data_IF_661386659152
#
_entry.id   IF_661386659152
#
_cell.length_a   1.000
_cell.length_b   1.000
_cell.length_c   1.000
_cell.angle_alpha   90.00
_cell.angle_beta   90.00
_cell.angle_gamma   90.00
#
_symmetry.space_group_name_H-M   'P 1'
#
loop_
_entity.id
_entity.type
_entity.pdbx_description
1 polymer ?
#
# COMPACT_ATOMS: atom_id res chain seq x y z
N UNK A 1 12.34 -8.80 -17.04
CA UNK A 1 14.00 -8.64 -17.38
C UNK A 1 14.10 -7.78 -18.47
N UNK A 2 15.27 -6.74 -18.63
CA UNK A 2 15.44 -6.42 -19.64
C UNK A 2 17.07 -6.92 -20.65
N UNK A 3 17.42 -7.35 -19.94
CA UNK A 3 19.31 -7.97 -19.98
C UNK A 3 19.46 -8.71 -19.33
N UNK A 4 20.95 -9.22 -19.62
CA UNK A 4 21.58 -10.27 -18.67
C UNK A 4 23.34 -10.22 -19.22
N UNK A 5 24.37 -9.97 -18.59
CA UNK A 5 25.37 -10.14 -18.54
C UNK A 5 26.17 -11.18 -17.43
N UNK A 6 26.89 -12.23 -18.26
CA UNK A 6 27.34 -13.47 -17.59
C UNK A 6 28.88 -13.70 -17.78
N UNK A 7 29.57 -13.60 -16.94
CA UNK A 7 31.49 -13.39 -16.82
C UNK A 7 31.90 -13.84 -15.82
N UNK A 8 32.39 -14.68 -16.08
CA UNK A 8 33.87 -15.52 -14.95
C UNK A 8 32.64 -16.04 -13.76
N UNK A 9 31.55 -16.47 -14.35
CA UNK A 9 30.87 -17.14 -13.40
C UNK A 9 29.66 -15.97 -11.84
N UNK A 10 29.61 -14.56 -12.63
CA UNK A 10 29.58 -14.03 -11.90
C UNK A 10 28.42 -12.81 -12.77
N UNK A 11 26.61 -12.90 -12.40
CA UNK A 11 25.66 -12.98 -13.69
C UNK A 11 25.21 -11.50 -13.22
N UNK A 12 25.20 -10.29 -13.79
CA UNK A 12 24.02 -9.23 -13.88
C UNK A 12 22.98 -9.13 -14.49
N UNK A 13 21.84 -9.22 -13.59
CA UNK A 13 20.33 -8.71 -13.96
C UNK A 13 20.29 -7.32 -14.70
N UNK A 14 19.83 -6.94 -15.49
CA UNK A 14 18.90 -5.34 -15.90
C UNK A 14 17.66 -5.96 -15.71
N UNK A 15 16.97 -4.84 -15.07
CA UNK A 15 15.43 -5.57 -14.79
C UNK A 15 14.52 -4.12 -14.55
N UNK A 16 13.53 -3.58 -14.38
CA UNK A 16 12.61 -3.09 -13.60
C UNK A 16 11.77 -3.99 -13.17
N UNK A 17 11.74 -3.32 -11.62
CA UNK A 17 11.59 -3.87 -10.22
C UNK A 17 10.28 -3.41 -9.78
N UNK A 18 9.49 -3.69 -9.43
CA UNK A 18 8.15 -2.85 -8.72
C UNK A 18 7.64 -3.45 -7.86
N UNK A 19 7.57 -2.83 -6.49
CA UNK A 19 6.69 -3.61 -4.96
C UNK A 19 5.98 -3.08 -4.88
N UNK A 20 4.66 -4.34 -4.17
CA UNK A 20 3.51 -3.18 -3.98
C UNK A 20 3.14 -4.34 -2.70
N UNK A 21 2.46 -3.51 -1.58
CA UNK A 21 1.82 -3.68 -0.46
C UNK A 21 0.56 -3.97 -0.50
N UNK A 22 -0.04 -5.53 -0.40
CA UNK A 22 -1.73 -5.22 -0.42
C UNK A 22 -2.37 -5.65 0.61
N UNK A 23 -3.74 -4.92 1.07
CA UNK A 23 -4.60 -4.54 1.90
C UNK A 23 -5.64 -4.69 1.61
N UNK A 24 -6.87 -5.70 2.71
CA UNK A 24 -8.18 -5.75 2.45
C UNK A 24 -8.61 -3.72 2.84
N UNK A 25 -9.24 -3.40 1.80
CA UNK A 25 -10.35 -2.03 1.77
C UNK A 25 -11.43 -2.55 1.23
N UNK A 26 -12.58 -2.13 1.94
CA UNK A 26 -13.73 -2.53 1.37
C UNK A 26 -14.07 -3.88 0.24
N UNK A 27 -13.84 -4.98 1.05
CA UNK A 27 -13.76 -6.27 0.91
C UNK A 27 -12.84 -6.37 -0.85
N UNK A 28 -11.91 -5.88 -1.53
CA UNK A 28 -10.93 -5.56 -2.34
C UNK A 28 -9.57 -5.66 -1.66
N UNK A 29 -8.82 -6.70 -2.67
CA UNK A 29 -7.61 -7.07 -1.67
C UNK A 29 -7.04 -6.32 -2.87
N UNK A 30 -6.26 -4.82 -2.09
CA UNK A 30 -5.77 -3.50 -2.96
C UNK A 30 -4.28 -3.21 -2.75
N UNK A 31 -3.51 -2.29 -3.86
CA UNK A 31 -2.36 -1.99 -3.68
C UNK A 31 -2.71 -0.92 -2.79
N UNK A 32 -1.71 -1.11 -1.15
CA UNK A 32 -2.11 0.17 -0.48
C UNK A 32 -0.94 1.05 -0.29
N UNK A 33 0.32 0.76 -0.03
CA UNK A 33 1.44 1.32 -0.57
C UNK A 33 2.52 0.36 -1.34
N UNK A 34 3.70 0.80 -1.57
CA UNK A 34 4.71 0.02 -2.92
C UNK A 34 5.65 1.16 -3.74
N UNK A 35 6.00 0.99 -4.33
CA UNK A 35 6.89 1.82 -5.58
C UNK A 35 5.86 1.97 -6.73
N UNK A 36 7.23 2.51 -7.43
CA UNK A 36 6.81 2.67 -9.04
C UNK A 36 7.67 1.64 -9.97
N UNK A 37 7.75 2.11 -11.10
CA UNK A 37 8.59 1.42 -11.92
C UNK A 37 10.47 1.70 -11.78
N UNK A 38 10.69 1.09 -10.98
CA UNK A 38 12.06 0.84 -10.57
C UNK A 38 13.29 0.30 -11.11
N UNK A 39 14.37 1.16 -12.15
CA UNK A 39 15.24 0.35 -12.73
C UNK A 39 16.08 -0.31 -11.58
N UNK A 40 16.30 -1.77 -11.68
CA UNK A 40 17.08 -2.46 -10.99
C UNK A 40 18.42 -3.22 -11.75
N UNK A 41 19.56 -2.79 -11.24
CA UNK A 41 20.64 -4.07 -11.13
C UNK A 41 21.10 -4.91 -10.48
N UNK A 42 20.78 -6.54 -10.07
CA UNK A 42 20.74 -7.65 -9.34
C UNK A 42 21.92 -8.61 -10.10
N UNK A 43 23.50 -8.42 -8.99
CA UNK A 43 24.35 -8.96 -9.43
C UNK A 43 24.29 -10.26 -8.51
N UNK A 44 24.92 -11.78 -8.92
CA UNK A 44 25.07 -13.09 -8.69
C UNK A 44 26.01 -13.49 -8.56
N UNK A 45 26.86 -14.43 -7.73
CA UNK A 45 27.41 -15.30 -8.23
C UNK A 45 27.19 -16.92 -8.29
N UNK A 46 27.55 -17.58 -9.45
CA UNK A 46 27.04 -19.05 -9.86
C UNK A 46 28.14 -19.58 -9.67
N UNK A 47 28.08 -20.48 -8.57
CA UNK A 47 29.26 -21.56 -8.53
C UNK A 47 28.90 -22.77 -9.27
N UNK A 48 30.01 -23.62 -9.48
CA UNK A 48 29.95 -24.52 -10.37
C UNK A 48 28.49 -26.03 -10.66
N UNK A 49 28.15 -26.01 -9.27
CA UNK A 49 27.02 -26.62 -9.32
C UNK A 49 25.60 -25.94 -9.67
N UNK A 50 25.77 -24.94 -10.52
CA UNK A 50 24.64 -23.87 -10.73
C UNK A 50 23.86 -23.03 -10.01
N UNK A 51 24.31 -23.06 -8.32
CA UNK A 51 23.76 -22.31 -7.47
C UNK A 51 23.89 -20.90 -7.62
N UNK A 52 23.18 -19.84 -7.41
CA UNK A 52 23.09 -18.81 -7.41
C UNK A 52 22.91 -18.15 -5.75
N UNK A 53 24.11 -17.12 -6.12
CA UNK A 53 23.88 -16.37 -4.40
C UNK A 53 23.77 -15.01 -4.67
N UNK A 54 22.96 -13.84 -4.24
CA UNK A 54 23.34 -12.85 -4.21
C UNK A 54 24.32 -11.94 -3.68
N UNK A 55 24.98 -11.26 -5.10
CA UNK A 55 26.07 -10.46 -4.18
C UNK A 55 25.96 -8.81 -4.17
N UNK A 56 24.42 -8.32 -4.60
CA UNK A 56 24.31 -6.84 -4.94
C UNK A 56 23.15 -6.78 -5.31
N UNK A 57 22.16 -5.08 -4.58
CA UNK A 57 20.96 -5.40 -4.96
C UNK A 57 20.99 -4.16 -5.13
N UNK A 58 20.89 -2.80 -6.46
CA UNK A 58 21.41 -1.60 -6.44
C UNK A 58 20.16 -1.37 -7.55
N UNK A 59 19.63 0.61 -6.85
CA UNK A 59 19.03 0.87 -7.43
C UNK A 59 19.47 2.24 -7.82
N UNK A 60 18.99 3.26 -8.95
CA UNK A 60 19.17 4.36 -9.27
C UNK A 60 19.08 5.20 -7.37
N UNK A 61 20.11 6.52 -7.81
CA UNK A 61 19.52 7.42 -7.23
C UNK A 61 18.38 8.53 -7.26
N UNK A 62 18.16 9.21 -6.39
CA UNK A 62 16.78 10.20 -6.75
C UNK A 62 17.22 11.45 -6.64
N UNK A 63 15.85 11.86 -7.49
CA UNK A 63 15.98 13.83 -7.47
C UNK A 63 17.47 13.63 -8.96
N UNK A 64 17.98 14.79 -8.73
CA UNK A 64 18.62 15.63 -9.40
C UNK A 64 20.02 14.65 -9.66
N UNK A 65 19.79 13.68 -9.29
CA UNK A 65 21.34 12.70 -9.72
C UNK A 65 20.46 11.29 -10.37
N UNK A 66 18.84 11.16 -10.65
CA UNK A 66 18.62 10.09 -11.07
C UNK A 66 19.05 9.52 -12.39
N UNK A 67 19.04 10.22 -13.67
CA UNK A 67 19.73 10.12 -14.56
C UNK A 67 21.11 9.67 -14.71
N UNK A 68 21.97 10.32 -14.40
CA UNK A 68 23.31 10.08 -14.05
C UNK A 68 23.62 9.15 -13.34
N UNK A 69 22.77 8.49 -12.04
CA UNK A 69 23.33 7.15 -11.48
C UNK A 69 22.24 6.14 -12.79
N UNK A 70 21.59 6.24 -13.49
CA UNK A 70 20.97 5.13 -14.00
C UNK A 70 22.04 4.89 -15.62
N UNK A 71 22.93 6.08 -16.19
CA UNK A 71 24.38 5.79 -16.88
C UNK A 71 25.51 5.39 -16.40
N UNK A 72 25.47 5.70 -15.04
CA UNK A 72 26.54 4.34 -14.33
C UNK A 72 26.19 3.03 -14.37
N UNK A 73 24.90 3.15 -13.87
CA UNK A 73 24.70 1.18 -13.54
C UNK A 73 24.02 0.72 -15.05
N UNK A 74 23.68 1.09 -16.15
CA UNK A 74 23.29 0.50 -17.13
C UNK A 74 24.28 0.49 -18.36
N UNK A 75 24.38 -0.64 -19.07
CA UNK A 75 24.64 -0.19 -20.26
C UNK A 75 24.11 0.44 -21.58
N UNK A 76 24.83 1.39 -22.35
CA UNK A 76 24.25 2.64 -23.15
C UNK A 76 22.92 1.85 -24.03
N UNK A 77 22.75 0.31 -24.44
CA UNK A 77 21.71 0.25 -25.62
C UNK A 77 20.49 0.12 -24.42
N UNK A 78 20.54 0.55 -23.06
CA UNK A 78 19.89 0.04 -22.50
C UNK A 78 19.12 1.50 -22.08
N UNK A 79 19.16 2.31 -22.24
CA UNK A 79 18.93 4.18 -21.38
C UNK A 79 17.49 4.61 -21.64
N UNK A 80 17.18 4.38 -23.07
CA UNK A 80 16.04 4.41 -23.54
C UNK A 80 14.90 3.60 -22.76
N UNK A 81 15.14 2.14 -22.46
CA UNK A 81 14.29 1.57 -21.64
C UNK A 81 14.46 1.74 -20.56
N UNK A 82 15.17 2.22 -19.86
CA UNK A 82 15.20 2.45 -18.15
C UNK A 82 14.95 3.68 -18.06
N UNK A 83 15.12 5.01 -18.81
CA UNK A 83 14.68 6.45 -18.83
C UNK A 83 12.62 6.28 -18.74
N UNK A 84 12.60 5.48 -19.65
CA UNK A 84 11.40 5.15 -19.84
C UNK A 84 10.45 3.79 -19.27
N UNK A 85 11.05 4.03 -18.00
CA UNK A 85 10.54 2.80 -16.61
C UNK A 85 9.28 2.88 -16.09
N UNK A 86 8.42 3.98 -16.67
CA UNK A 86 7.13 4.07 -16.69
C UNK A 86 6.42 3.48 -17.55
N UNK A 87 6.63 3.10 -18.19
CA UNK A 87 6.01 2.33 -20.00
C UNK A 87 6.05 0.93 -19.18
N UNK A 88 6.58 0.41 -18.58
CA UNK A 88 6.70 -0.89 -17.79
C UNK A 88 5.24 -1.82 -16.29
N UNK A 89 4.77 -0.11 -16.58
CA UNK A 89 3.63 0.25 -15.32
C UNK A 89 2.56 -0.65 -15.49
N UNK A 90 1.99 -1.35 -16.47
CA UNK A 90 0.66 -2.30 -16.98
C UNK A 90 1.14 -3.66 -16.63
N UNK A 91 2.82 -4.18 -17.26
CA UNK A 91 3.32 -5.18 -17.13
C UNK A 91 3.55 -5.45 -15.57
N UNK A 92 4.18 -4.61 -14.52
CA UNK A 92 4.58 -4.68 -13.28
C UNK A 92 2.88 -4.65 -12.43
N UNK A 93 1.93 -4.25 -12.77
CA UNK A 93 0.89 -4.51 -11.96
C UNK A 93 0.22 -5.59 -12.52
N UNK A 94 0.55 -6.17 -13.52
CA UNK A 94 -0.63 -7.85 -13.49
C UNK A 94 0.16 -8.77 -12.99
N UNK A 95 1.88 -8.58 -13.08
CA UNK A 95 3.03 -9.43 -11.84
C UNK A 95 2.20 -9.13 -10.90
N UNK A 96 2.32 -7.78 -10.16
CA UNK A 96 1.66 -7.54 -8.68
C UNK A 96 0.50 -8.31 -8.47
N UNK A 97 -0.46 -8.51 -9.22
CA UNK A 97 -1.88 -8.72 -9.02
C UNK A 97 -1.96 -10.54 -9.45
N UNK A 98 -0.99 -11.36 -9.78
CA UNK A 98 -0.42 -12.66 -10.06
C UNK A 98 -0.59 -12.74 -8.63
N UNK A 99 0.76 -12.25 -8.00
CA UNK A 99 1.62 -12.97 -6.91
C UNK A 99 0.42 -12.10 -5.58
N UNK A 100 -0.36 -11.26 -5.60
CA UNK A 100 -1.09 -11.38 -4.81
C UNK A 100 -2.56 -12.19 -4.68
N UNK A 101 -2.99 -12.72 -6.05
CA UNK A 101 -4.14 -13.86 -6.16
C UNK A 101 -3.39 -14.73 -5.49
N UNK A 102 -2.30 -15.34 -5.67
CA UNK A 102 -1.26 -16.52 -5.27
C UNK A 102 -1.49 -16.64 -3.86
N UNK A 103 -1.37 -15.38 -3.40
CA UNK A 103 -1.17 -15.34 -1.88
C UNK A 103 -2.54 -15.27 -1.00
N UNK A 104 -3.60 -15.18 -1.89
CA UNK A 104 -5.17 -15.34 -1.06
C UNK A 104 -5.31 -16.90 -1.31
N UNK A 105 -4.54 -17.67 -2.48
CA UNK A 105 -4.98 -18.63 -2.38
C UNK A 105 -4.49 -19.57 -1.41
N UNK A 106 -3.09 -19.40 -1.26
CA UNK A 106 -2.52 -20.11 0.38
C UNK A 106 -3.09 -19.80 1.44
N UNK A 107 -3.42 -18.48 1.58
CA UNK A 107 -4.16 -18.13 2.95
C UNK A 107 -5.54 -18.98 2.57
N UNK A 108 -6.53 -19.27 1.83
CA UNK A 108 -7.79 -19.94 1.58
C UNK A 108 -8.88 -18.91 1.70
N UNK A 109 -8.50 -17.97 1.09
CA UNK A 109 -9.27 -16.40 0.98
C UNK A 109 -9.70 -16.15 -0.72
N UNK A 110 -10.65 -15.82 -0.82
CA UNK A 110 -11.21 -15.05 -2.20
C UNK A 110 -11.92 -13.62 -1.91
N UNK A 111 -11.21 -12.77 -2.85
CA UNK A 111 -11.56 -11.37 -2.80
C UNK A 111 -10.79 -10.95 -4.70
N UNK A 112 -11.89 -10.07 -4.74
CA UNK A 112 -10.93 -8.74 -5.95
C UNK A 112 -9.67 -8.65 -5.51
N UNK A 113 -8.59 -8.94 -6.59
CA UNK A 113 -7.26 -8.15 -6.57
C UNK A 113 -7.20 -7.06 -7.25
N UNK A 114 -6.51 -6.10 -7.36
CA UNK A 114 -6.51 -4.85 -7.74
C UNK A 114 -5.08 -4.04 -7.54
N UNK A 115 -4.04 -4.17 -8.21
CA UNK A 115 -2.39 -3.00 -8.26
C UNK A 115 -3.45 -1.53 -8.84
N UNK A 116 -4.16 -1.32 -9.28
CA UNK A 116 -5.16 -0.18 -9.57
C UNK A 116 -5.38 0.50 -8.47
N UNK A 117 -6.04 1.86 -8.15
CA UNK A 117 -6.29 2.98 -7.41
C UNK A 117 -7.88 2.38 -7.40
N UNK A 118 -8.36 2.27 -6.00
CA UNK A 118 -10.04 1.83 -5.88
C UNK A 118 -10.32 3.44 -5.13
N UNK A 119 -10.94 3.57 -6.18
CA UNK A 119 -12.19 5.48 -5.36
C UNK A 119 -12.36 4.87 -4.35
N UNK A 120 -11.96 6.04 -3.36
CA UNK A 120 -12.86 5.65 -1.72
C UNK A 120 -13.71 7.21 -1.42
N UNK A 121 -14.99 7.18 -0.65
CA UNK A 121 -15.66 7.69 -0.87
C UNK A 121 -15.47 8.80 0.73
N UNK A 122 -15.43 10.20 0.61
CA UNK A 122 -14.73 10.70 1.54
C UNK A 122 -15.56 11.59 2.50
N UNK A 123 -15.40 11.20 3.98
CA UNK A 123 -16.28 11.82 5.18
C UNK A 123 -16.56 13.47 4.73
N UNK A 124 -17.95 13.73 4.60
CA UNK A 124 -18.25 15.11 3.99
C UNK A 124 -18.95 15.77 5.48
N UNK A 125 -17.93 16.73 5.89
CA UNK A 125 -17.92 17.04 7.07
C UNK A 125 -17.43 18.68 6.96
N UNK A 126 -17.18 19.98 7.87
CA UNK A 126 -16.69 20.61 8.10
C UNK A 126 -15.07 20.26 7.97
N UNK A 127 -14.09 21.07 7.13
CA UNK A 127 -12.77 20.93 6.96
C UNK A 127 -11.84 20.93 7.90
N UNK A 128 -11.97 21.42 8.98
CA UNK A 128 -11.75 21.61 10.38
C UNK A 128 -11.61 20.55 10.86
N UNK A 129 -12.99 20.54 10.62
CA UNK A 129 -12.98 18.67 12.10
C UNK A 129 -12.46 17.17 11.21
N UNK A 130 -12.42 17.38 9.78
CA UNK A 130 -12.12 16.66 9.46
C UNK A 130 -10.42 16.53 9.74
N UNK A 131 -9.41 17.45 9.55
CA UNK A 131 -8.27 17.68 9.72
C UNK A 131 -7.77 17.47 11.46
N UNK A 132 -9.12 17.82 12.54
CA UNK A 132 -9.18 17.48 13.59
C UNK A 132 -8.67 15.95 13.80
N UNK A 133 -9.95 15.29 13.70
CA UNK A 133 -10.22 13.98 13.33
C UNK A 133 -9.21 12.94 12.32
N UNK A 134 -8.56 13.43 11.62
CA UNK A 134 -7.87 12.55 10.48
C UNK A 134 -6.06 13.09 9.86
N UNK A 135 -6.17 14.37 11.04
CA UNK A 135 -4.53 14.80 10.79
C UNK A 135 -3.40 14.25 11.29
N UNK A 136 -3.62 12.94 12.30
CA UNK A 136 -3.14 12.44 13.05
C UNK A 136 -2.09 13.24 14.17
N UNK A 137 -2.47 13.91 14.59
CA UNK A 137 -1.78 14.87 15.91
C UNK A 137 -2.46 15.08 16.93
N UNK A 138 -4.25 15.34 16.82
CA UNK A 138 -5.04 15.09 17.80
C UNK A 138 -5.60 14.23 18.14
N UNK A 139 -6.17 13.31 17.21
CA UNK A 139 -6.37 11.95 18.25
C UNK A 139 -5.72 11.07 17.54
N UNK A 140 -4.74 10.61 17.67
CA UNK A 140 -3.85 9.61 17.10
C UNK A 140 -3.86 8.31 17.12
N UNK A 141 -4.73 7.81 18.06
CA UNK A 141 -5.17 6.50 17.78
C UNK A 141 -6.20 6.54 16.52
N UNK A 142 -6.79 7.30 15.92
CA UNK A 142 -7.87 7.18 14.75
C UNK A 142 -7.25 7.01 13.68
N UNK A 143 -6.00 7.28 13.23
CA UNK A 143 -5.10 7.17 12.42
C UNK A 143 -4.96 5.73 11.87
N UNK A 144 -5.55 4.61 12.70
CA UNK A 144 -5.78 3.29 12.50
C UNK A 144 -7.35 2.74 11.62
N UNK A 145 -7.60 3.99 11.63
CA UNK A 145 -9.29 3.93 11.02
C UNK A 145 -9.02 4.71 9.80
N UNK A 146 -9.57 3.96 8.75
CA UNK A 146 -9.83 4.68 7.17
C UNK A 146 -10.32 6.26 7.19
N UNK A 147 -9.44 6.82 6.08
CA UNK A 147 -10.24 8.76 6.67
C UNK A 147 -11.05 8.66 5.58
N UNK A 148 -11.78 7.94 4.92
CA UNK A 148 -12.84 7.70 4.00
C UNK A 148 -13.71 7.03 4.33
N UNK A 149 -15.44 6.82 4.45
CA UNK A 149 -16.09 5.99 4.51
C UNK A 149 -15.86 4.15 3.80
N UNK A 150 -16.19 3.54 4.75
CA UNK A 150 -15.88 1.90 4.25
C UNK A 150 -14.67 1.11 5.30
N UNK A 151 -14.09 0.42 4.75
CA UNK A 151 -13.44 -0.78 6.06
C UNK A 151 -11.99 -0.66 5.37
N UNK A 152 -11.45 -1.40 6.14
CA UNK A 152 -9.73 -1.71 5.96
C UNK A 152 -9.73 -2.69 7.11
N UNK A 153 -8.66 -3.67 6.80
CA UNK A 153 -8.46 -5.43 7.41
C UNK A 153 -6.54 -4.53 7.92
N UNK A 154 -6.63 -4.71 9.44
CA UNK A 154 -5.27 -4.81 9.78
C UNK A 154 -5.24 -6.55 10.68
N UNK A 155 -3.47 -6.98 10.81
CA UNK A 155 -3.20 -7.41 11.88
C UNK A 155 -2.40 -6.87 12.38
N UNK A 156 -2.87 -7.45 14.09
CA UNK A 156 -2.55 -6.89 15.39
C UNK A 156 -1.76 -8.20 16.22
N UNK A 157 -0.32 -8.34 16.40
CA UNK A 157 -0.54 -9.86 17.23
C UNK A 157 -0.90 -11.07 16.41
N UNK A 158 -0.80 -11.10 15.41
CA UNK A 158 -1.79 -12.19 14.76
C UNK A 158 -3.06 -12.17 14.54
N UNK A 159 -3.71 -11.75 14.80
CA UNK A 159 -5.46 -11.15 15.23
C UNK A 159 -5.55 -10.20 13.97
N UNK A 160 -6.69 -10.97 13.11
CA UNK A 160 -7.02 -9.87 12.28
C UNK A 160 -8.12 -8.78 12.58
N UNK A 161 -8.21 -7.34 12.28
CA UNK A 161 -9.10 -6.63 13.32
C UNK A 161 -10.00 -5.67 11.48
N UNK A 162 -10.93 -5.80 11.59
CA UNK A 162 -11.64 -4.61 10.60
C UNK A 162 -11.95 -3.45 10.96
N UNK A 163 -11.26 -2.10 10.38
CA UNK A 163 -11.04 -1.20 11.23
C UNK A 163 -12.36 -0.13 10.03
N UNK A 164 -13.57 0.37 10.61
CA UNK A 164 -14.24 0.60 9.42
C UNK A 164 -14.56 2.54 10.25
N UNK A 165 -14.80 2.89 8.90
CA UNK A 165 -15.39 4.91 9.21
C UNK A 165 -16.65 4.64 8.32
N UNK A 166 -17.57 4.99 8.91
CA UNK A 166 -18.78 5.71 8.77
C UNK A 166 -19.49 6.83 9.03
N UNK A 167 -20.64 7.44 8.15
CA UNK A 167 -20.91 8.51 8.50
C UNK A 167 -22.64 8.32 8.53
N UNK A 168 -23.28 9.45 9.31
CA UNK A 168 -24.69 9.48 9.59
C UNK A 168 -24.70 10.70 9.96
N UNK A 169 -26.33 10.90 10.63
CA UNK A 169 -26.64 12.38 10.80
C UNK A 169 -27.18 11.88 12.20
N UNK A 170 -26.87 12.79 13.44
CA UNK A 170 -27.77 13.02 14.40
C UNK A 170 -29.37 13.23 15.08
N UNK A 171 -29.72 13.00 15.54
CA UNK A 171 -31.27 13.05 15.45
C UNK A 171 -31.84 14.81 15.95
N UNK A 172 -30.59 15.91 15.95
CA UNK A 172 -30.46 17.21 15.69
C UNK A 172 -29.93 17.86 14.73
N UNK A 173 -29.34 16.85 13.75
CA UNK A 173 -29.30 16.88 12.11
C UNK A 173 -27.91 17.19 11.94
N UNK A 174 -26.67 17.03 13.16
CA UNK A 174 -25.43 17.26 12.99
C UNK A 174 -24.97 15.81 11.91
N UNK A 175 -23.50 16.35 11.70
CA UNK A 175 -23.00 15.26 11.22
C UNK A 175 -22.75 14.06 12.63
N UNK A 176 -22.63 12.96 12.61
CA UNK A 176 -21.56 12.30 12.80
C UNK A 176 -20.96 11.08 12.48
N UNK A 177 -19.67 11.18 12.96
CA UNK A 177 -18.80 10.26 12.06
C UNK A 177 -18.56 8.74 13.15
N UNK A 178 -18.62 7.55 12.64
CA UNK A 178 -18.53 6.51 14.10
C UNK A 178 -17.40 5.83 13.19
N UNK A 179 -16.71 5.53 14.01
CA UNK A 179 -15.32 4.75 14.06
C UNK A 179 -15.74 3.04 15.06
N UNK A 180 -15.50 2.20 14.11
CA UNK A 180 -15.45 1.01 14.34
C UNK A 180 -14.60 0.30 14.02
N UNK A 181 -14.36 -0.98 15.30
CA UNK A 181 -12.65 -1.89 15.54
C UNK A 181 -14.24 -2.87 15.59
N UNK A 182 -13.59 -4.13 14.67
CA UNK A 182 -14.65 -5.39 14.94
C UNK A 182 -13.46 -6.54 14.31
N UNK A 183 -13.74 -7.65 14.99
CA UNK A 183 -13.04 -9.15 15.07
C UNK A 183 -13.58 -9.32 13.76
N UNK A 184 -13.31 -10.58 13.08
CA UNK A 184 -13.67 -11.27 11.78
C UNK A 184 -15.29 -11.80 12.34
N UNK A 185 -16.02 -12.35 13.34
CA UNK A 185 -17.01 -12.60 14.42
C UNK A 185 -17.87 -11.52 14.04
N UNK A 186 -17.73 -9.85 14.45
CA UNK A 186 -18.26 -8.73 14.31
C UNK A 186 -18.50 -8.45 15.55
N UNK A 187 -17.87 -9.16 16.35
CA UNK A 187 -17.74 -8.59 17.49
C UNK A 187 -16.83 -7.27 17.80
N UNK A 188 -17.68 -6.14 17.81
CA UNK A 188 -16.98 -4.64 18.43
C UNK A 188 -16.13 -4.58 19.73
N UNK A 189 -14.94 -4.36 19.28
CA UNK A 189 -13.81 -4.63 20.37
C UNK A 189 -13.60 -2.62 20.69
N UNK A 190 -14.00 -1.66 19.77
CA UNK A 190 -13.63 -0.74 20.03
C UNK A 190 -14.86 0.41 18.90
N UNK A 191 -15.33 1.00 19.52
CA UNK A 191 -16.31 2.16 19.20
C UNK A 191 -15.86 3.44 19.30
N UNK A 192 -15.85 4.43 18.42
CA UNK A 192 -16.22 5.95 19.21
C UNK A 192 -17.10 6.24 17.78
N UNK A 193 -18.00 8.16 18.19
CA UNK A 193 -18.85 8.21 17.41
C UNK A 193 -18.53 9.67 17.85
N UNK A 194 -18.41 10.70 16.94
CA UNK A 194 -18.33 12.55 16.92
C UNK A 194 -19.27 12.85 16.31
N UNK A 195 -20.04 13.60 17.12
CA UNK A 195 -20.90 14.64 16.40
C UNK A 195 -20.36 16.01 16.34
N UNK A 196 -20.36 16.21 14.84
CA UNK A 196 -19.73 17.66 14.11
C UNK A 196 -20.59 19.01 14.76
N UNK A 197 -19.97 19.53 15.42
CA UNK A 197 -20.63 21.13 15.56
C UNK A 197 -19.85 22.33 14.85
N UNK A 198 -20.13 22.78 14.10
CA UNK A 198 -19.30 23.57 13.31
C UNK A 198 -17.72 22.95 12.93
N UNK A 199 -16.61 23.33 13.07
CA UNK A 199 -15.43 23.03 13.35
C UNK A 199 -15.20 21.78 14.40
N UNK A 200 -15.82 21.71 15.25
CA UNK A 200 -15.84 20.80 16.20
C UNK A 200 -16.24 18.82 16.41
N UNK A 201 -15.17 18.66 16.47
CA UNK A 201 -15.38 16.73 17.10
C UNK A 201 -15.53 16.75 18.37
N UNK A 202 -17.04 16.65 18.48
CA UNK A 202 -17.53 16.11 19.92
C UNK A 202 -17.54 14.84 20.25
N UNK A 203 -16.89 13.96 20.72
CA UNK A 203 -17.04 12.66 21.20
C UNK A 203 -18.20 12.74 22.10
N UNK A 204 -19.39 11.97 21.35
CA UNK A 204 -20.71 11.49 22.05
C UNK A 204 -20.89 10.28 22.59
N UNK A 205 -19.80 9.42 22.31
CA UNK A 205 -19.67 7.82 22.87
C UNK A 205 -18.44 7.17 22.49
N UNK A 206 -17.73 6.63 23.45
CA UNK A 206 -17.04 5.86 23.46
C UNK A 206 -17.13 4.47 23.61
N UNK A 207 -16.77 3.43 23.28
CA UNK A 207 -16.52 1.96 23.79
C UNK A 207 -15.37 1.28 23.55
N UNK A 208 -14.21 1.06 24.46
CA UNK A 208 -13.04 0.60 24.08
C UNK A 208 -12.73 -0.58 25.19
N UNK A 209 -13.21 -2.32 24.71
CA UNK A 209 -13.03 -3.92 25.39
C UNK A 209 -11.75 -3.98 25.82
#
# INVERSE_FOLDING_TARGET
>A
MLDVEEKDGIIKVYTIASFGAFGFENGIFTKISGSGAIPTVITFSKNEKGEYSLLEYKEPMDGAFYIDSLKKMFPEKLYDKVISADKYYPELAKQQEAQAAEYLKNIGRTAKVSAAYVEKKLVNINVEASNKLFGGTEFPFLNDYPWWIGTRERIENGIRYIYETSQSKTNDGYDLVIFRKTKEDGTIVEEYRYKIVDSEPQLIYKNTK
#
